data_IF_421999428941
#
_entry.id   IF_421999428941
#
_cell.length_a   1.000
_cell.length_b   1.000
_cell.length_c   1.000
_cell.angle_alpha   90.00
_cell.angle_beta   90.00
_cell.angle_gamma   90.00
#
_symmetry.space_group_name_H-M   'P 1'
#
loop_
_entity.id
_entity.type
_entity.pdbx_description
1 polymer ?
#
# COMPACT_ATOMS: atom_id res chain seq x y z
N UNK A 1 -0.62 -20.88 -2.76
CA UNK A 1 -0.85 -21.50 -4.25
C UNK A 1 -1.61 -20.70 -5.10
N UNK A 2 -2.64 -20.59 -4.99
CA UNK A 2 -3.50 -19.93 -5.58
C UNK A 2 -2.39 -18.45 -6.19
N UNK A 3 -2.03 -17.68 -5.47
CA UNK A 3 -1.12 -16.39 -6.03
C UNK A 3 -0.53 -16.80 -7.05
N UNK A 4 0.03 -17.91 -6.82
CA UNK A 4 1.63 -18.68 -7.86
C UNK A 4 0.68 -19.05 -9.13
N UNK A 5 -0.74 -19.77 -8.84
CA UNK A 5 -1.27 -20.38 -10.09
C UNK A 5 -1.54 -18.77 -10.91
N UNK A 6 -2.24 -17.98 -10.21
CA UNK A 6 -2.43 -16.80 -10.83
C UNK A 6 -1.59 -16.22 -12.21
N UNK A 7 -0.04 -15.88 -11.00
CA UNK A 7 0.38 -15.06 -11.90
C UNK A 7 1.79 -16.01 -12.90
N UNK A 8 1.48 -17.30 -12.49
CA UNK A 8 2.46 -17.72 -13.24
C UNK A 8 2.49 -17.83 -14.78
N UNK A 9 0.91 -18.32 -15.22
CA UNK A 9 0.19 -18.48 -16.28
C UNK A 9 0.72 -17.75 -17.41
N UNK A 10 1.31 -15.81 -16.67
CA UNK A 10 1.44 -14.96 -17.48
C UNK A 10 3.23 -14.59 -17.76
N UNK A 11 3.90 -15.74 -17.00
CA UNK A 11 5.42 -15.56 -17.40
C UNK A 11 5.94 -17.16 -18.20
N UNK A 12 6.40 -15.66 -19.12
CA UNK A 12 6.96 -16.66 -20.66
C UNK A 12 8.67 -16.64 -20.09
N UNK A 13 9.01 -16.19 -19.57
CA UNK A 13 10.88 -15.86 -19.42
C UNK A 13 10.66 -18.03 -18.15
N UNK A 14 11.36 -18.22 -18.63
CA UNK A 14 11.82 -19.06 -17.60
C UNK A 14 13.29 -19.49 -17.49
N UNK A 15 14.36 -19.55 -16.44
CA UNK A 15 15.90 -19.64 -16.40
C UNK A 15 15.63 -21.45 -16.42
N UNK A 16 17.15 -21.67 -17.00
CA UNK A 16 17.01 -23.05 -17.28
C UNK A 16 17.57 -23.95 -16.06
N UNK A 17 17.92 -22.97 -15.04
CA UNK A 17 18.58 -24.16 -13.77
C UNK A 17 17.27 -23.62 -12.66
N UNK A 18 16.31 -22.88 -13.09
CA UNK A 18 14.77 -22.93 -12.02
C UNK A 18 13.68 -23.02 -12.54
N UNK A 19 12.87 -23.82 -11.53
CA UNK A 19 11.25 -24.11 -12.12
C UNK A 19 10.49 -22.57 -11.29
N UNK A 20 9.36 -22.58 -11.98
CA UNK A 20 9.13 -20.92 -11.92
C UNK A 20 8.69 -21.40 -10.74
N UNK A 21 8.25 -22.33 -9.47
CA UNK A 21 7.75 -22.11 -8.37
C UNK A 21 9.05 -21.58 -7.54
N UNK A 22 10.09 -22.20 -8.02
CA UNK A 22 11.79 -21.51 -7.34
C UNK A 22 11.75 -20.15 -7.68
N UNK A 23 11.51 -19.61 -8.80
CA UNK A 23 12.05 -17.92 -9.04
C UNK A 23 10.73 -17.44 -8.04
N UNK A 24 9.54 -18.16 -7.99
CA UNK A 24 8.64 -17.08 -7.49
C UNK A 24 8.83 -17.54 -5.55
N UNK A 25 9.23 -18.34 -5.38
CA UNK A 25 9.36 -18.29 -3.87
C UNK A 25 11.14 -17.38 -3.97
N UNK A 26 11.84 -17.25 -4.73
CA UNK A 26 13.17 -16.85 -3.96
C UNK A 26 12.68 -14.80 -4.35
N UNK A 27 11.51 -14.53 -5.05
CA UNK A 27 11.21 -13.20 -5.50
C UNK A 27 10.27 -13.30 -3.88
N UNK A 28 9.22 -13.77 -3.17
CA UNK A 28 9.01 -13.53 -1.76
C UNK A 28 9.61 -13.67 -0.87
N UNK A 29 10.98 -13.83 -0.90
CA UNK A 29 11.82 -14.24 0.05
C UNK A 29 12.71 -12.98 0.66
N UNK A 30 13.10 -12.39 -1.24
CA UNK A 30 13.33 -11.07 -1.52
C UNK A 30 12.43 -10.15 -0.81
N UNK A 31 11.54 -9.96 -0.87
CA UNK A 31 10.35 -9.04 -0.42
C UNK A 31 9.81 -8.85 0.95
N UNK A 32 9.85 -10.44 1.50
CA UNK A 32 9.26 -10.93 2.91
C UNK A 32 10.87 -10.32 4.23
N UNK A 33 12.05 -10.51 3.29
CA UNK A 33 13.50 -10.99 4.40
C UNK A 33 14.51 -9.63 3.75
N UNK A 34 14.08 -9.49 3.20
CA UNK A 34 15.19 -8.59 1.78
C UNK A 34 16.84 -8.62 1.86
N UNK A 35 16.89 -9.95 2.11
CA UNK A 35 18.10 -10.70 2.16
C UNK A 35 18.74 -10.32 0.84
N UNK A 36 20.53 -10.38 1.23
CA UNK A 36 21.09 -9.80 0.02
C UNK A 36 20.78 -10.29 -1.18
N UNK A 37 20.76 -10.32 -2.50
CA UNK A 37 21.25 -10.92 -3.99
C UNK A 37 22.01 -11.87 -4.28
N UNK A 38 23.28 -11.60 -3.04
CA UNK A 38 24.63 -12.85 -3.34
C UNK A 38 23.77 -13.69 -1.99
N UNK A 39 23.38 -13.71 -1.18
CA UNK A 39 22.98 -14.87 -0.75
C UNK A 39 22.00 -15.75 -1.61
N UNK A 40 20.95 -14.65 -1.99
CA UNK A 40 19.93 -15.61 -3.00
C UNK A 40 20.54 -16.28 -3.80
N UNK A 41 22.12 -15.84 -4.62
CA UNK A 41 22.63 -16.49 -5.53
C UNK A 41 23.28 -17.83 -4.82
N UNK A 42 23.41 -18.24 -3.41
CA UNK A 42 24.06 -18.81 -2.96
C UNK A 42 23.18 -19.71 -2.70
N UNK A 43 21.78 -19.73 -2.52
CA UNK A 43 20.95 -20.57 -1.55
C UNK A 43 20.39 -20.67 -2.68
N UNK A 44 20.30 -20.51 -4.08
CA UNK A 44 19.44 -21.11 -5.26
C UNK A 44 20.38 -21.58 -6.21
N UNK A 45 21.82 -21.51 -6.36
CA UNK A 45 23.03 -21.69 -7.12
C UNK A 45 22.50 -21.49 -8.17
N UNK A 46 22.63 -20.11 -8.29
CA UNK A 46 22.54 -19.24 -9.73
C UNK A 46 23.27 -18.16 -9.37
N UNK A 47 24.23 -16.90 -10.60
CA UNK A 47 24.24 -15.90 -10.23
C UNK A 47 23.94 -14.74 -9.74
N UNK A 48 24.27 -14.05 -9.15
CA UNK A 48 24.02 -12.54 -8.86
C UNK A 48 22.87 -11.67 -10.21
N UNK A 49 23.41 -11.74 -10.99
CA UNK A 49 22.70 -11.30 -11.99
C UNK A 49 21.63 -12.18 -12.70
N UNK A 50 21.54 -13.89 -12.26
CA UNK A 50 20.53 -14.30 -13.20
C UNK A 50 19.01 -13.91 -11.86
N UNK A 51 19.59 -13.66 -10.38
CA UNK A 51 18.98 -13.46 -9.23
C UNK A 51 18.19 -12.09 -9.57
N UNK A 52 19.03 -10.99 -9.73
CA UNK A 52 18.51 -9.39 -10.17
C UNK A 52 17.50 -9.68 -11.28
N UNK A 53 17.69 -10.52 -12.47
CA UNK A 53 16.92 -10.19 -13.48
C UNK A 53 15.52 -11.28 -13.16
N UNK A 54 16.15 -12.51 -12.52
CA UNK A 54 14.46 -12.75 -12.09
C UNK A 54 13.58 -11.72 -11.16
N UNK A 55 14.21 -11.11 -10.64
CA UNK A 55 13.20 -10.45 -9.53
C UNK A 55 12.59 -9.18 -9.91
N UNK A 56 13.79 -8.41 -10.65
CA UNK A 56 12.78 -7.20 -11.74
C UNK A 56 11.94 -7.70 -12.50
N UNK A 57 11.93 -9.04 -13.17
CA UNK A 57 10.94 -9.62 -14.12
C UNK A 57 9.69 -10.23 -13.76
N UNK A 58 9.67 -10.67 -12.44
CA UNK A 58 8.64 -10.85 -11.78
C UNK A 58 7.78 -9.98 -11.32
N UNK A 59 8.99 -8.70 -10.66
CA UNK A 59 8.30 -7.62 -10.31
C UNK A 59 7.02 -6.90 -11.17
N UNK A 60 7.36 -6.96 -12.53
CA UNK A 60 6.70 -6.25 -13.76
C UNK A 60 5.51 -7.29 -13.73
N UNK A 61 5.57 -8.62 -13.50
CA UNK A 61 4.71 -9.78 -14.03
C UNK A 61 3.69 -9.46 -13.03
N UNK A 62 4.53 -9.58 -11.92
CA UNK A 62 3.23 -9.24 -10.32
C UNK A 62 2.65 -7.84 -10.32
N UNK A 63 3.04 -6.93 -10.78
CA UNK A 63 2.74 -5.63 -10.15
C UNK A 63 1.12 -5.82 -11.41
N UNK A 64 1.26 -5.98 -12.74
CA UNK A 64 0.49 -6.33 -13.69
C UNK A 64 -0.54 -7.18 -13.59
N UNK A 65 -0.11 -8.12 -12.75
CA UNK A 65 -1.24 -9.31 -12.36
C UNK A 65 -1.81 -9.02 -11.49
N UNK A 66 -1.32 -8.32 -10.08
CA UNK A 66 -1.78 -8.28 -8.88
C UNK A 66 -2.76 -6.80 -8.96
N UNK A 67 -2.93 -6.14 -10.00
CA UNK A 67 -3.49 -4.74 -9.84
C UNK A 67 -4.82 -4.43 -9.84
N UNK A 68 -5.35 -5.56 -9.85
CA UNK A 68 -7.02 -5.81 -9.35
C UNK A 68 -6.89 -5.82 -7.56
N UNK A 69 -6.24 -6.06 -6.93
CA UNK A 69 -6.29 -6.55 -5.54
C UNK A 69 -6.25 -4.71 -4.71
N UNK A 70 -5.90 -3.74 -5.57
CA UNK A 70 -6.18 -2.45 -4.77
C UNK A 70 -6.67 -2.07 -5.97
N UNK A 71 -8.33 -2.01 -5.78
CA UNK A 71 -9.12 -1.52 -6.66
C UNK A 71 -10.05 -0.62 -5.49
N UNK A 72 -10.67 0.39 -5.79
CA UNK A 72 -11.19 1.55 -5.25
C UNK A 72 -13.08 0.70 -5.01
N UNK A 73 -13.35 0.98 -4.05
CA UNK A 73 -14.49 -0.13 -3.83
C UNK A 73 -15.66 0.34 -4.32
N UNK A 74 -16.67 -0.21 -4.70
CA UNK A 74 -18.14 0.70 -5.02
C UNK A 74 -18.52 1.11 -3.61
N UNK A 75 -19.49 2.25 -3.21
CA UNK A 75 -20.19 2.72 -2.49
C UNK A 75 -20.91 2.02 -1.80
N UNK A 76 -21.39 1.15 -2.70
CA UNK A 76 -22.82 -0.33 -1.56
C UNK A 76 -22.11 -1.23 -1.11
N UNK A 77 -21.07 -1.71 -1.16
CA UNK A 77 -20.06 -2.41 -0.79
C UNK A 77 -19.45 -1.78 0.21
N UNK A 78 -18.94 -1.03 0.16
CA UNK A 78 -18.65 -0.21 1.64
C UNK A 78 -19.58 -0.04 3.09
N UNK A 79 -20.64 0.91 2.44
CA UNK A 79 -21.74 0.64 3.57
C UNK A 79 -22.33 -0.62 4.01
N UNK A 80 -22.24 -1.74 3.11
CA UNK A 80 -23.01 -3.17 3.54
C UNK A 80 -22.06 -3.79 4.96
N UNK A 81 -20.41 -3.13 4.42
CA UNK A 81 -19.30 -4.32 5.21
C UNK A 81 -18.83 -3.10 6.13
N UNK A 82 -19.56 -1.70 6.33
CA UNK A 82 -18.58 -0.78 7.37
C UNK A 82 -18.99 -1.59 8.57
N UNK A 83 -17.64 -1.17 9.45
CA UNK A 83 -17.31 -1.74 10.45
C UNK A 83 -17.96 -1.26 11.86
N UNK A 84 -18.38 -1.30 12.71
CA UNK A 84 -19.40 -0.76 13.50
C UNK A 84 -18.70 0.48 14.46
N UNK A 85 -17.08 0.26 14.53
CA UNK A 85 -16.40 1.59 15.00
C UNK A 85 -16.41 2.68 14.43
N UNK A 86 -16.75 3.20 12.69
CA UNK A 86 -16.80 3.67 11.93
C UNK A 86 -18.31 4.20 11.87
N UNK A 87 -19.40 3.34 12.09
CA UNK A 87 -20.86 3.48 11.85
C UNK A 87 -21.17 4.40 13.29
N UNK A 88 -21.02 3.66 14.59
CA UNK A 88 -20.93 5.09 15.86
C UNK A 88 -20.40 6.31 15.38
N UNK A 89 -19.34 6.20 14.86
CA UNK A 89 -18.53 7.59 14.67
C UNK A 89 -18.75 8.63 13.98
N UNK A 90 -19.29 8.19 12.69
CA UNK A 90 -19.29 8.39 11.57
C UNK A 90 -20.24 8.26 10.45
N UNK A 91 -21.42 7.28 11.01
CA UNK A 91 -22.44 6.73 10.39
C UNK A 91 -21.71 5.71 9.09
N UNK A 92 -22.46 5.40 8.35
CA UNK A 92 -21.67 4.62 6.64
C UNK A 92 -21.34 5.72 5.28
N UNK A 93 -20.60 6.92 6.22
CA UNK A 93 -19.67 8.09 5.06
C UNK A 93 -18.91 7.96 4.96
N UNK A 94 -17.59 7.46 6.14
CA UNK A 94 -16.37 7.35 5.32
C UNK A 94 -16.23 6.37 3.95
N UNK A 95 -15.87 6.83 3.02
CA UNK A 95 -15.15 6.22 2.32
C UNK A 95 -13.66 5.98 2.20
N UNK A 96 -12.90 6.50 2.62
CA UNK A 96 -11.72 6.39 2.59
C UNK A 96 -10.37 7.00 3.79
N UNK A 97 -9.46 6.40 4.10
CA UNK A 97 -9.20 6.72 5.08
C UNK A 97 -7.40 6.94 4.46
N UNK A 98 -6.83 8.10 4.32
CA UNK A 98 -5.57 8.08 3.65
C UNK A 98 -4.16 8.34 4.78
N UNK A 99 -3.35 8.16 4.29
CA UNK A 99 -2.11 8.08 5.06
C UNK A 99 -0.95 8.32 4.00
N UNK A 100 0.19 9.44 4.41
CA UNK A 100 1.68 8.76 3.80
C UNK A 100 2.66 7.68 4.89
N UNK A 101 3.46 7.46 3.71
CA UNK A 101 4.10 6.55 4.37
C UNK A 101 5.70 6.80 3.98
N UNK A 102 6.68 6.93 4.12
CA UNK A 102 8.21 6.44 3.85
C UNK A 102 9.03 5.29 3.60
N UNK A 103 9.53 4.93 2.40
CA UNK A 103 10.87 4.21 2.34
C UNK A 103 12.49 4.52 2.31
N UNK A 104 12.83 4.35 2.92
CA UNK A 104 14.45 4.36 3.32
C UNK A 104 14.97 4.28 1.66
N UNK A 105 15.77 5.29 0.80
CA UNK A 105 16.83 4.78 -0.11
C UNK A 105 18.31 5.26 0.10
N UNK A 106 18.69 4.92 -0.63
CA UNK A 106 20.30 5.11 -0.20
C UNK A 106 20.39 6.87 -1.09
N UNK A 107 21.86 7.01 -0.46
CA UNK A 107 22.00 8.53 -1.00
C UNK A 107 22.15 8.97 -2.36
N UNK A 108 21.40 9.80 -2.92
CA UNK A 108 21.46 9.94 -4.61
C UNK A 108 22.80 10.51 -4.66
N UNK A 109 23.57 10.34 -5.59
CA UNK A 109 24.89 11.18 -6.14
C UNK A 109 23.93 12.49 -6.52
N UNK A 110 23.36 12.35 -7.41
CA UNK A 110 22.63 13.77 -7.94
C UNK A 110 22.32 14.80 -6.56
N UNK A 111 22.65 16.12 -6.66
CA UNK A 111 22.36 16.79 -5.79
C UNK A 111 20.76 17.34 -5.22
N UNK A 112 20.21 17.47 -6.89
CA UNK A 112 18.73 17.94 -6.99
C UNK A 112 17.87 17.07 -6.10
N UNK A 113 18.27 15.35 -6.90
CA UNK A 113 17.79 14.00 -6.52
C UNK A 113 17.87 13.81 -4.42
N UNK A 114 19.01 14.37 -4.17
CA UNK A 114 19.14 14.59 -2.59
C UNK A 114 18.48 15.69 -1.93
N UNK A 115 18.71 16.68 -2.56
CA UNK A 115 18.20 17.80 -1.87
C UNK A 115 15.95 17.69 -1.70
N UNK A 116 15.50 17.04 -2.72
CA UNK A 116 14.31 16.84 -2.91
C UNK A 116 14.05 15.40 -1.83
N UNK A 117 14.48 14.38 -1.54
CA UNK A 117 14.66 13.22 -1.01
C UNK A 117 15.23 12.93 0.77
N UNK A 118 15.92 14.59 1.03
CA UNK A 118 16.20 14.15 2.12
C UNK A 118 15.54 14.83 3.19
N UNK A 119 15.08 13.80 4.28
CA UNK A 119 13.85 14.58 5.35
C UNK A 119 15.23 15.36 6.42
N UNK A 120 14.89 16.18 6.81
CA UNK A 120 15.93 16.80 8.04
C UNK A 120 15.54 15.92 9.27
N UNK A 121 14.50 15.53 9.38
CA UNK A 121 14.24 15.49 10.94
C UNK A 121 14.29 13.92 11.15
N UNK A 122 14.41 12.75 9.82
CA UNK A 122 14.99 11.47 9.92
C UNK A 122 16.39 11.63 9.67
N UNK A 123 17.13 12.37 9.22
CA UNK A 123 18.11 13.20 8.65
C UNK A 123 18.53 11.28 7.98
N UNK A 124 17.62 11.03 6.91
CA UNK A 124 18.29 10.14 5.62
C UNK A 124 17.18 10.58 4.59
N UNK A 125 17.73 10.06 3.02
CA UNK A 125 17.14 10.25 1.97
C UNK A 125 15.53 9.10 2.12
N UNK A 126 14.82 9.45 1.41
CA UNK A 126 13.87 8.82 1.73
C UNK A 126 12.58 9.14 0.27
N UNK A 127 11.99 8.12 -0.26
CA UNK A 127 10.56 8.03 -0.79
C UNK A 127 9.17 8.18 -0.17
N UNK A 128 8.58 8.98 -0.09
CA UNK A 128 6.98 8.98 0.27
C UNK A 128 5.85 8.54 -1.01
N UNK A 129 4.81 7.58 -0.17
CA UNK A 129 3.82 7.14 -0.84
C UNK A 129 2.93 7.51 -0.49
N UNK A 130 1.41 8.08 -0.90
CA UNK A 130 0.02 8.16 -0.39
C UNK A 130 -0.55 6.27 -0.32
N UNK A 131 -0.77 5.96 0.58
CA UNK A 131 -2.08 4.96 1.01
C UNK A 131 -3.34 5.65 1.26
N UNK A 132 -4.19 5.10 0.44
CA UNK A 132 -5.58 4.74 0.81
C UNK A 132 -5.89 3.54 1.55
N UNK A 133 -6.96 3.48 2.21
CA UNK A 133 -7.30 1.99 3.08
C UNK A 133 -9.16 2.10 2.81
N UNK A 134 -9.77 1.34 2.85
CA UNK A 134 -11.19 1.09 3.02
C UNK A 134 -11.38 0.69 4.63
N UNK A 135 -12.67 1.35 5.04
CA UNK A 135 -12.98 1.57 6.70
C UNK A 135 -12.73 -0.08 7.23
N UNK A 136 -12.83 -1.16 6.00
CA UNK A 136 -12.33 -2.56 6.26
C UNK A 136 -10.66 -2.86 6.53
N UNK A 137 -10.11 -1.79 6.19
CA UNK A 137 -8.66 -2.42 6.19
C UNK A 137 -8.31 -2.50 5.04
N UNK A 138 -8.41 -2.65 4.13
CA UNK A 138 -8.24 -3.14 2.69
C UNK A 138 -7.35 -1.82 1.70
N UNK A 139 -6.25 -1.88 1.51
CA UNK A 139 -5.38 -1.25 0.64
C UNK A 139 -6.23 -1.01 -0.72
N UNK A 140 -6.72 0.18 -0.77
CA UNK A 140 -7.70 0.71 -2.13
C UNK A 140 -6.94 1.43 -3.04
N UNK A 141 -6.00 2.04 -2.28
CA UNK A 141 -5.10 3.28 -3.30
C UNK A 141 -4.05 3.15 -3.02
N UNK A 142 -2.83 3.34 -3.83
CA UNK A 142 -1.79 3.15 -3.68
C UNK A 142 -0.74 4.38 -4.46
N UNK A 143 -0.30 5.31 -4.03
CA UNK A 143 0.45 6.41 -5.54
C UNK A 143 1.66 5.63 -5.82
N UNK A 144 2.30 6.68 -6.71
CA UNK A 144 3.73 6.39 -7.31
C UNK A 144 4.46 6.77 -5.88
N UNK A 145 5.70 6.86 -5.74
CA UNK A 145 7.10 7.28 -4.95
C UNK A 145 7.23 8.89 -5.48
N UNK A 146 6.85 9.52 -4.40
CA UNK A 146 7.89 11.11 -4.62
C UNK A 146 8.89 11.24 -3.64
N UNK A 147 10.10 12.26 -3.90
CA UNK A 147 10.62 12.57 -2.95
C UNK A 147 10.30 12.74 -1.66
N UNK A 148 10.86 12.16 -0.30
CA UNK A 148 10.02 12.14 0.79
C UNK A 148 10.41 13.65 1.52
N UNK A 149 10.95 14.90 0.79
CA UNK A 149 10.30 16.05 1.06
C UNK A 149 9.11 16.88 0.79
N UNK A 150 8.33 16.15 -0.55
CA UNK A 150 6.97 16.18 -1.04
C UNK A 150 5.97 16.85 0.45
N UNK A 151 5.40 17.87 0.24
CA UNK A 151 4.16 17.82 1.18
C UNK A 151 3.09 16.82 0.96
N UNK A 152 2.51 16.29 2.39
CA UNK A 152 1.52 15.25 1.73
C UNK A 152 0.21 16.07 1.18
N UNK A 153 0.02 17.40 1.01
CA UNK A 153 -0.94 18.33 0.73
C UNK A 153 -0.33 17.91 -1.48
N UNK A 154 0.44 18.41 -1.60
CA UNK A 154 1.02 18.51 -2.80
C UNK A 154 1.27 17.14 -3.24
N UNK A 155 1.08 16.42 -3.09
CA UNK A 155 1.69 14.85 -3.15
C UNK A 155 0.28 14.29 -3.74
N UNK A 156 -0.49 14.65 -2.20
CA UNK A 156 -2.30 14.04 -2.70
C UNK A 156 -2.69 14.75 -3.70
N UNK A 157 -2.55 16.00 -4.37
CA UNK A 157 -3.20 16.81 -5.37
C UNK A 157 -2.67 16.26 -6.65
N UNK A 158 -1.64 15.58 -6.82
CA UNK A 158 -0.98 15.19 -8.03
C UNK A 158 -0.64 13.97 -8.28
N UNK A 159 -1.05 12.83 -7.27
CA UNK A 159 -0.68 11.46 -7.81
C UNK A 159 -2.16 10.56 -8.14
N UNK A 160 -3.60 11.46 -9.12
CA UNK A 160 -4.26 11.54 -9.11
C UNK A 160 -5.50 10.56 -8.09
N UNK A 161 -5.14 10.63 -6.70
CA UNK A 161 -6.58 10.52 -5.95
C UNK A 161 -7.48 10.80 -5.99
N UNK A 162 -7.41 12.31 -6.23
CA UNK A 162 -8.48 13.06 -6.36
C UNK A 162 -9.73 12.41 -7.13
N UNK A 163 -9.02 12.37 -8.39
CA UNK A 163 -9.88 11.68 -9.35
C UNK A 163 -10.92 10.27 -8.99
N UNK A 164 -10.72 9.59 -8.10
CA UNK A 164 -11.55 8.45 -7.48
C UNK A 164 -12.68 8.90 -6.61
N UNK A 165 -12.44 10.15 -6.36
CA UNK A 165 -13.23 11.00 -5.59
C UNK A 165 -14.70 11.24 -6.22
N UNK A 166 -15.84 10.74 -5.67
CA UNK A 166 -17.01 11.36 -6.27
C UNK A 166 -18.38 11.98 -5.16
N UNK A 167 -19.06 13.08 -5.38
CA UNK A 167 -20.11 13.97 -4.62
C UNK A 167 -20.51 13.01 -3.17
N UNK A 168 -20.33 13.34 -2.40
CA UNK A 168 -20.78 12.69 -0.88
C UNK A 168 -19.64 11.74 -0.52
N UNK A 169 -18.23 11.60 -1.05
CA UNK A 169 -17.27 10.99 0.10
C UNK A 169 -16.96 11.47 0.94
N UNK A 170 -16.07 10.72 2.21
CA UNK A 170 -16.08 11.28 3.29
C UNK A 170 -14.29 10.45 2.96
N UNK A 171 -13.42 11.14 2.93
CA UNK A 171 -12.15 11.08 3.31
C UNK A 171 -11.43 11.69 4.58
N UNK A 172 -11.00 10.55 5.39
CA UNK A 172 -10.41 11.17 6.44
C UNK A 172 -8.79 11.00 6.69
N UNK A 173 -7.81 11.66 7.25
CA UNK A 173 -6.54 11.90 6.89
C UNK A 173 -5.98 12.76 8.03
N UNK A 174 -5.22 12.89 8.73
CA UNK A 174 -3.91 13.35 9.16
C UNK A 174 -4.11 14.66 9.46
N UNK A 175 -3.77 15.54 10.26
CA UNK A 175 -4.16 17.35 10.46
C UNK A 175 -2.99 17.62 9.11
N UNK A 176 -1.61 17.45 8.76
CA UNK A 176 -0.82 17.45 7.81
C UNK A 176 -2.09 17.34 6.08
N UNK A 177 -2.88 17.12 6.14
CA UNK A 177 -3.26 17.12 4.85
C UNK A 177 -4.43 18.53 4.78
N UNK A 178 -3.80 19.41 4.50
CA UNK A 178 -4.53 20.61 4.06
C UNK A 178 -5.15 20.66 2.92
N UNK A 179 -5.79 19.90 2.44
CA UNK A 179 -6.40 19.31 1.07
C UNK A 179 -7.82 19.75 1.08
N UNK A 180 -8.72 20.36 1.96
CA UNK A 180 -9.83 20.30 2.27
C UNK A 180 -10.85 21.40 0.77
N UNK A 181 -9.72 22.40 0.05
CA UNK A 181 -10.76 22.85 -1.20
C UNK A 181 -10.73 22.23 -2.29
N UNK A 182 -9.27 20.87 -2.27
CA UNK A 182 -9.35 20.25 -3.24
C UNK A 182 -10.60 18.92 -3.28
N UNK A 183 -10.37 18.58 -2.19
CA UNK A 183 -12.10 17.65 -1.82
C UNK A 183 -12.99 18.42 -2.16
N UNK A 184 -13.07 19.70 -1.60
CA UNK A 184 -14.18 19.82 -1.62
C UNK A 184 -14.64 20.31 -3.20
N UNK A 185 -13.71 21.00 -4.23
CA UNK A 185 -14.03 20.68 -5.65
C UNK A 185 -15.06 19.42 -6.23
N UNK A 186 -14.40 17.83 -5.29
CA UNK A 186 -14.93 17.15 -5.63
C UNK A 186 -16.30 16.82 -5.37
N UNK A 187 -16.96 17.84 -4.86
CA UNK A 187 -18.27 17.56 -3.70
C UNK A 187 -17.78 16.28 -2.56
N UNK A 188 -16.57 16.15 -2.14
CA UNK A 188 -16.42 15.19 -1.21
C UNK A 188 -16.14 15.94 0.04
N UNK A 189 -15.91 15.44 1.21
CA UNK A 189 -15.86 15.71 2.52
C UNK A 189 -14.61 15.76 3.19
N UNK A 190 -13.86 16.52 3.29
CA UNK A 190 -12.14 16.04 4.12
C UNK A 190 -12.70 16.01 5.42
N UNK A 191 -12.27 14.46 6.66
CA UNK A 191 -12.57 14.68 7.91
C UNK A 191 -10.99 14.73 8.27
N UNK A 192 -10.74 16.06 9.48
CA UNK A 192 -9.29 15.77 9.97
C UNK A 192 -9.66 16.14 11.78
N UNK A 193 -8.46 15.81 12.21
CA UNK A 193 -8.32 15.70 13.95
C UNK A 193 -8.56 17.80 13.81
N UNK A 194 -8.86 18.21 14.63
CA UNK A 194 -9.42 20.19 15.29
C UNK A 194 -7.76 20.33 15.48
N UNK A 195 -7.41 21.44 15.09
CA UNK A 195 -6.71 22.62 15.12
C UNK A 195 -6.82 23.49 16.74
N UNK A 196 -5.89 23.39 17.60
CA UNK A 196 -6.05 24.27 18.95
C UNK A 196 -6.30 25.33 18.55
N UNK A 197 -5.78 26.39 16.81
CA UNK A 197 -5.68 27.61 16.63
C UNK A 197 -5.53 28.63 17.66
N UNK A 198 -4.36 28.26 18.34
CA UNK A 198 -4.10 29.23 18.88
C UNK A 198 -5.06 29.33 20.66
N UNK A 199 -6.08 28.33 20.50
CA UNK A 199 -6.74 28.10 22.19
C UNK A 199 -5.64 27.59 23.00
N UNK A 200 -5.75 27.69 24.39
CA UNK A 200 -5.45 26.79 25.07
C UNK A 200 -5.62 25.70 25.44
N UNK A 201 -7.43 25.50 24.75
CA UNK A 201 -7.63 24.09 25.05
C UNK A 201 -8.82 24.03 23.98
N UNK A 202 -9.32 22.93 23.63
CA UNK A 202 -10.06 22.80 22.35
C UNK A 202 -11.47 22.79 23.18
N UNK A 203 -12.59 22.75 22.50
CA UNK A 203 -13.84 22.34 22.75
C UNK A 203 -14.16 21.08 23.33
N UNK A 204 -15.46 20.87 24.55
CA UNK A 204 -15.31 19.40 24.54
C UNK A 204 -15.97 18.67 23.14
N UNK A 205 -16.76 19.20 22.25
CA UNK A 205 -17.24 18.92 21.17
C UNK A 205 -16.23 18.25 20.45
N UNK A 206 -15.45 19.61 19.67
CA UNK A 206 -13.87 19.22 19.26
C UNK A 206 -13.02 17.97 19.99
N UNK A 207 -12.86 18.03 21.29
CA UNK A 207 -12.00 17.39 22.04
C UNK A 207 -12.77 15.57 21.51
N UNK A 208 -14.16 15.39 21.88
CA UNK A 208 -14.60 14.30 21.66
C UNK A 208 -14.76 13.88 19.76
N UNK A 209 -15.09 14.80 19.33
CA UNK A 209 -15.15 14.44 17.05
C UNK A 209 -13.05 13.90 17.39
N UNK A 210 -11.92 14.69 17.71
CA UNK A 210 -10.87 14.35 17.62
C UNK A 210 -10.82 13.14 17.82
N UNK A 211 -11.14 12.62 19.06
CA UNK A 211 -11.05 11.35 19.65
C UNK A 211 -11.65 9.80 18.44
N UNK A 212 -12.75 10.34 18.31
CA UNK A 212 -13.75 9.42 17.19
C UNK A 212 -12.80 9.53 16.24
N UNK A 213 -12.09 10.68 15.48
CA UNK A 213 -11.02 10.70 14.06
C UNK A 213 -9.93 9.57 14.35
N UNK A 214 -9.50 9.60 15.67
CA UNK A 214 -8.11 9.28 16.73
C UNK A 214 -8.75 7.74 16.41
N UNK A 215 -9.62 7.19 16.76
CA UNK A 215 -10.17 5.93 16.82
C UNK A 215 -10.24 5.13 15.43
N UNK A 216 -10.38 5.47 14.30
CA UNK A 216 -10.61 5.02 13.38
C UNK A 216 -9.30 4.90 12.58
N UNK A 217 -9.01 6.57 12.64
CA UNK A 217 -7.73 6.63 12.23
C UNK A 217 -6.42 5.77 12.30
N UNK A 218 -6.16 5.45 13.59
CA UNK A 218 -5.29 4.07 14.08
C UNK A 218 -5.38 2.90 12.84
N UNK A 219 -6.66 2.58 12.21
CA UNK A 219 -6.67 1.11 11.41
C UNK A 219 -5.60 1.41 9.99
N UNK A 220 -5.50 2.76 9.72
CA UNK A 220 -4.26 3.11 8.33
C UNK A 220 -2.87 2.98 8.83
N UNK A 221 -2.48 3.57 10.23
CA UNK A 221 -1.18 3.37 10.82
C UNK A 221 -1.12 2.09 10.85
N UNK A 222 -2.04 0.55 11.34
CA UNK A 222 -2.19 -0.73 11.50
C UNK A 222 -1.58 -1.39 10.00
N UNK A 223 -2.62 -0.89 9.32
CA UNK A 223 -1.91 -1.02 7.87
C UNK A 223 -1.29 -0.88 7.22
N UNK A 224 -0.01 0.23 7.66
CA UNK A 224 1.60 0.67 7.31
C UNK A 224 2.19 -0.37 7.53
N UNK A 225 1.55 -0.28 9.07
CA UNK A 225 2.46 -1.24 9.80
C UNK A 225 2.50 -2.43 9.40
N UNK A 226 1.58 -3.74 9.67
CA UNK A 226 1.52 -4.64 8.76
C UNK A 226 2.31 -4.81 8.06
N UNK A 227 2.11 -4.15 6.70
CA UNK A 227 3.07 -3.73 5.06
C UNK A 227 3.84 -3.93 5.74
N UNK A 228 4.74 -3.01 6.15
CA UNK A 228 6.40 -3.11 7.07
C UNK A 228 6.74 -4.48 7.62
N UNK A 229 5.81 -4.87 8.76
CA UNK A 229 6.10 -6.00 9.55
C UNK A 229 6.33 -7.38 8.24
N UNK A 230 5.20 -7.34 7.60
CA UNK A 230 5.27 -8.44 6.59
C UNK A 230 6.10 -8.43 5.47
N UNK A 231 7.01 -7.16 4.73
CA UNK A 231 7.92 -7.18 3.74
C UNK A 231 8.89 -6.37 4.13
N UNK A 232 9.77 -7.08 4.67
CA UNK A 232 10.90 -6.18 5.70
C UNK A 232 11.91 -5.36 4.63
N UNK A 233 11.12 -5.45 3.02
CA UNK A 233 12.47 -4.64 2.22
C UNK A 233 12.09 -3.24 1.94
N UNK A 234 10.17 -3.22 2.77
CA UNK A 234 10.10 -1.95 2.54
C UNK A 234 10.35 -1.05 4.00
N UNK A 235 11.17 -1.50 5.07
CA UNK A 235 11.70 -0.91 6.12
C UNK A 235 13.14 -1.02 5.69
N UNK A 236 13.95 -1.52 4.82
CA UNK A 236 15.16 -0.97 4.63
C UNK A 236 15.18 0.25 3.77
N UNK A 237 16.88 0.16 3.87
CA UNK A 237 17.16 1.47 2.68
C UNK A 237 17.55 0.39 1.27
N UNK A 238 16.59 0.97 0.45
CA UNK A 238 16.45 0.41 -0.81
C UNK A 238 17.28 1.05 -1.83
N UNK A 239 18.61 0.51 -2.50
CA UNK A 239 19.29 0.85 -3.76
C UNK A 239 18.54 2.39 -4.39
N UNK A 240 19.38 3.40 -5.07
CA UNK A 240 18.97 4.35 -5.93
C UNK A 240 18.49 3.79 -7.47
N UNK A 241 19.20 2.68 -7.69
CA UNK A 241 18.87 1.90 -9.09
C UNK A 241 17.15 1.80 -9.29
N UNK A 242 16.63 1.41 -7.84
CA UNK A 242 15.25 0.84 -7.81
C UNK A 242 14.50 2.12 -8.34
N UNK A 243 14.67 3.33 -8.16
CA UNK A 243 13.45 5.05 -8.49
C UNK A 243 13.99 4.85 -9.88
N UNK A 244 15.10 4.63 -10.69
CA UNK A 244 15.40 4.91 -12.00
C UNK A 244 13.81 4.45 -12.97
N UNK A 245 13.69 4.36 -14.33
CA UNK A 245 13.13 4.09 -15.29
C UNK A 245 13.40 4.61 -16.55
N UNK A 246 13.22 4.24 -17.40
CA UNK A 246 13.22 4.45 -19.21
C UNK A 246 11.83 4.93 -19.49
N UNK A 247 11.52 6.22 -19.34
CA UNK A 247 10.17 6.63 -19.88
C UNK A 247 10.39 6.64 -21.69
N UNK A 248 11.13 6.26 -22.31
CA UNK A 248 11.08 5.91 -23.44
C UNK A 248 11.29 4.97 -23.96
N UNK A 249 11.42 3.79 -22.84
CA UNK A 249 11.75 2.48 -23.17
C UNK A 249 10.20 2.17 -23.44
N UNK A 250 10.35 0.59 -23.18
CA UNK A 250 9.48 -0.64 -23.38
C UNK A 250 8.28 -0.66 -22.07
N UNK A 251 6.92 -0.28 -22.08
CA UNK A 251 6.20 -0.64 -21.15
C UNK A 251 6.95 -0.92 -19.54
N UNK A 252 7.17 -1.92 -19.56
CA UNK A 252 8.16 -2.73 -18.54
C UNK A 252 9.31 -1.88 -17.83
N UNK A 253 9.78 -1.11 -18.51
CA UNK A 253 10.52 0.16 -18.17
C UNK A 253 10.71 1.76 -17.89
N UNK A 254 9.25 1.42 -17.94
CA UNK A 254 8.73 2.79 -17.77
C UNK A 254 8.28 3.48 -16.14
N UNK A 255 7.51 2.40 -15.36
CA UNK A 255 7.86 2.27 -13.74
C UNK A 255 9.01 2.00 -13.28
N UNK A 256 9.23 2.94 -12.05
CA UNK A 256 10.44 2.24 -11.15
C UNK A 256 10.10 1.14 -10.55
N UNK A 257 10.92 0.00 -10.23
CA UNK A 257 11.09 -0.69 -9.35
C UNK A 257 10.11 -0.66 -8.28
N UNK A 258 10.76 0.14 -7.74
CA UNK A 258 10.32 0.95 -5.94
C UNK A 258 8.78 1.10 -6.15
N UNK A 259 8.19 1.43 -7.32
CA UNK A 259 6.75 1.25 -7.18
C UNK A 259 5.96 0.48 -7.58
N UNK A 260 6.74 -0.85 -8.33
CA UNK A 260 6.28 -1.93 -7.97
C UNK A 260 6.15 -2.94 -6.98
N UNK A 261 6.94 -2.69 -6.50
CA UNK A 261 7.81 -3.66 -5.13
C UNK A 261 6.36 -2.72 -4.37
N UNK A 262 6.35 -1.50 -4.01
CA UNK A 262 5.35 -1.00 -3.21
C UNK A 262 3.65 -1.56 -3.30
N UNK A 263 3.26 -1.64 -4.50
CA UNK A 263 2.32 -2.05 -5.20
C UNK A 263 1.65 -3.49 -4.91
N UNK A 264 2.95 -4.42 -5.08
CA UNK A 264 3.04 -5.92 -4.76
C UNK A 264 2.79 -5.87 -3.34
N UNK A 265 3.64 -5.62 -2.80
CA UNK A 265 3.57 -5.59 -1.26
C UNK A 265 2.08 -5.24 -0.81
N UNK A 266 1.85 -4.16 -1.33
CA UNK A 266 0.28 -3.41 -0.82
C UNK A 266 -1.28 -4.65 -1.54
N UNK A 267 -0.90 -4.97 -2.40
CA UNK A 267 -1.67 -5.71 -3.22
C UNK A 267 -1.61 -7.44 -2.08
N UNK A 268 -0.30 -7.84 -2.14
CA UNK A 268 -0.27 -9.41 -0.80
C UNK A 268 -1.07 -9.28 0.30
N UNK A 269 -0.70 -7.77 0.53
CA UNK A 269 -1.35 -7.23 2.38
C UNK A 269 -2.68 -7.76 1.96
N UNK A 270 -3.41 -7.17 1.05
CA UNK A 270 -4.86 -7.58 0.59
C UNK A 270 -5.43 -9.06 0.96
N UNK A 271 -4.55 -9.73 0.55
CA UNK A 271 -5.22 -11.37 1.03
C UNK A 271 -5.00 -11.57 2.36
N UNK A 272 -4.25 -11.17 3.37
CA UNK A 272 -4.17 -10.88 4.54
C UNK A 272 -5.61 -11.10 5.59
N UNK A 273 -5.75 -11.54 7.14
CA UNK A 273 -7.09 -11.31 7.42
C UNK A 273 -7.42 -9.73 7.68
N UNK A 274 -8.40 -8.96 7.56
CA UNK A 274 -8.77 -7.65 7.76
C UNK A 274 -8.30 -7.64 8.76
N UNK A 275 -7.88 -6.41 9.42
CA UNK A 275 -7.02 -5.68 10.53
C UNK A 275 -7.76 -4.71 11.18
N UNK A 276 -8.84 -4.11 10.72
CA UNK A 276 -10.31 -3.86 11.12
C UNK A 276 -11.05 -4.96 11.50
N UNK A 277 -11.48 -5.34 13.18
CA UNK A 277 -12.45 -6.42 13.64
C UNK A 277 -13.76 -6.09 12.99
N UNK A 278 -14.66 -6.71 12.19
CA UNK A 278 -16.21 -6.94 11.96
C UNK A 278 -16.60 -7.92 13.00
N UNK A 279 -17.69 -7.40 13.63
CA UNK A 279 -18.15 -7.67 14.83
C UNK A 279 -18.32 -9.27 14.68
N UNK A 280 -17.76 -9.64 15.94
CA UNK A 280 -18.23 -11.16 16.48
C UNK A 280 -18.43 -12.26 15.35
N UNK A 281 -20.10 -11.52 15.04
CA UNK A 281 -20.35 -13.15 14.38
C UNK A 281 -20.24 -13.46 12.73
N UNK A 282 -19.23 -12.52 12.12
CA UNK A 282 -19.13 -12.51 10.70
C UNK A 282 -17.73 -12.53 9.69
N UNK A 283 -17.03 -13.85 10.63
CA UNK A 283 -15.63 -13.94 10.34
C UNK A 283 -15.70 -14.67 9.05
N UNK A 284 -17.08 -15.49 8.31
CA UNK A 284 -16.73 -16.64 7.71
C UNK A 284 -16.88 -16.10 6.12
N UNK A 285 -17.58 -14.58 5.42
CA UNK A 285 -18.50 -14.81 4.27
C UNK A 285 -18.28 -13.70 3.37
N UNK A 286 -17.32 -12.68 3.90
CA UNK A 286 -17.62 -11.30 2.63
C UNK A 286 -16.03 -10.41 2.30
N UNK A 287 -15.35 -10.92 1.55
CA UNK A 287 -14.66 -10.28 0.21
C UNK A 287 -15.19 -11.20 -0.79
N UNK A 288 -16.09 -10.26 -1.76
CA UNK A 288 -16.37 -9.90 -2.73
C UNK A 288 -15.95 -10.64 -4.04
N UNK A 289 -14.94 -9.79 -3.82
CA UNK A 289 -13.94 -10.09 -5.12
C UNK A 289 -12.88 -11.55 -5.12
N UNK A 290 -13.18 -11.80 -3.93
CA UNK A 290 -12.28 -13.41 -3.85
C UNK A 290 -13.49 -14.33 -4.83
N UNK A 291 -15.17 -14.27 -4.76
CA UNK A 291 -15.56 -15.19 -5.22
C UNK A 291 -15.74 -14.74 -6.98
N UNK A 292 -15.60 -13.77 -7.32
CA UNK A 292 -14.80 -12.88 -8.38
C UNK A 292 -14.10 -13.12 -9.25
N UNK A 293 -12.93 -13.76 -8.51
CA UNK A 293 -11.49 -14.41 -9.08
C UNK A 293 -11.92 -16.04 -8.82
N UNK A 294 -12.52 -16.75 -7.65
CA UNK A 294 -12.68 -18.01 -7.34
C UNK A 294 -13.99 -18.62 -7.73
N UNK A 295 -14.27 -18.68 -9.00
CA UNK A 295 -15.40 -19.62 -9.02
C UNK A 295 -14.96 -20.76 -8.97
N UNK A 296 -14.20 -21.15 -9.03
CA UNK A 296 -13.39 -23.14 -8.70
C UNK A 296 -13.56 -23.14 -6.90
N UNK A 297 -14.27 -24.11 -6.74
CA UNK A 297 -14.78 -24.36 -5.56
C UNK A 297 -13.77 -24.73 -4.12
N UNK A 298 -14.50 -24.41 -2.92
CA UNK A 298 -14.05 -24.40 -1.51
C UNK A 298 -13.07 -25.34 -1.58
N UNK A 299 -11.25 -24.72 -1.29
CA UNK A 299 -10.85 -25.43 -1.02
C UNK A 299 -10.16 -25.23 1.03
N UNK A 300 -10.44 -26.28 1.36
CA UNK A 300 -10.49 -26.06 2.75
C UNK A 300 -9.14 -25.02 3.03
N UNK A 301 -9.78 -24.28 4.78
CA UNK A 301 -8.75 -22.98 5.32
C UNK A 301 -8.01 -24.31 5.86
N UNK A 302 -6.85 -24.23 5.53
CA UNK A 302 -5.29 -24.73 6.50
C UNK A 302 -5.34 -23.49 7.27
N UNK A 303 -5.65 -23.71 9.08
CA UNK A 303 -5.25 -22.85 10.64
C UNK A 303 -3.90 -23.12 10.31
N UNK A 304 -3.23 -22.05 10.02
CA UNK A 304 -1.50 -22.07 10.24
C UNK A 304 -1.53 -20.99 11.11
N UNK A 305 -1.79 -21.60 12.71
CA UNK A 305 -1.16 -21.90 14.11
C UNK A 305 0.18 -21.77 13.88
N UNK A 306 1.15 -20.45 14.06
CA UNK A 306 2.39 -20.12 14.87
C UNK A 306 2.31 -18.57 14.60
N UNK A 307 2.53 -17.98 15.46
CA UNK A 307 3.26 -17.13 16.70
C UNK A 307 3.77 -15.70 15.97
#
# INVERSE_FOLDING_TARGET
MVVFEHVSSHVSRQTQNLSRFQEFVMVLIKLRLNIPLQDLAYRFVVSVTTVSGIFSYWMVVMDVRLKFMISWPEREQLWQTMPMCFQYAFGKKVTVVIDCFEVFIERPSNLLARAQTFLSYKHHNTVKVLIGITPQGSISFVSEAWGGRTSDKFLTENCGFLEFLVPGDMVMADRGFTISDSVGLKQAKLTIPAFTKRKSQLDPVDVERTRGIANVRIHVERVIGLLRRKYAILQSTLPTDYLTCNRNGPPETQVPIIDRIIRVCSALVNFCPPIVPFDLCSWQTNRPWLQTVFSLRPVACFTLQYC
#
